data_IF_324392629276
#
_entry.id   IF_324392629276
#
_cell.length_a   1.000
_cell.length_b   1.000
_cell.length_c   1.000
_cell.angle_alpha   90.00
_cell.angle_beta   90.00
_cell.angle_gamma   90.00
#
_symmetry.space_group_name_H-M   'P 1'
#
loop_
_entity.id
_entity.type
_entity.pdbx_description
1 polymer ?
#
# COMPACT_ATOMS: atom_id res chain seq x y z
N UNK A 1 16.80 -3.37 -4.68
CA UNK A 1 15.60 -4.27 -4.09
C UNK A 1 14.51 -3.76 -3.61
N UNK A 2 13.52 -4.28 -3.33
CA UNK A 2 12.18 -3.95 -1.93
C UNK A 2 11.97 -5.43 -1.05
N UNK A 3 11.35 -5.04 0.08
CA UNK A 3 11.00 -6.43 0.63
C UNK A 3 9.81 -5.42 1.18
N UNK A 4 8.72 -6.03 0.80
CA UNK A 4 7.80 -5.87 1.63
C UNK A 4 7.05 -5.88 3.41
N UNK A 5 6.61 -5.68 3.80
CA UNK A 5 6.10 -6.08 5.43
C UNK A 5 4.94 -5.12 5.45
N UNK A 6 4.76 -5.59 6.18
CA UNK A 6 2.66 -4.91 6.73
C UNK A 6 2.58 -5.83 8.39
N UNK A 7 1.88 -5.10 8.95
CA UNK A 7 1.23 -5.33 10.57
C UNK A 7 0.08 -6.54 10.13
N UNK A 8 0.16 -7.45 11.43
CA UNK A 8 -0.74 -8.45 11.29
C UNK A 8 -2.44 -7.78 11.35
N UNK A 9 -3.04 -8.67 10.72
CA UNK A 9 -4.64 -8.43 10.00
C UNK A 9 -4.98 -8.13 11.41
N UNK A 10 -4.82 -8.42 13.01
CA UNK A 10 -5.47 -8.10 14.06
C UNK A 10 -4.70 -7.61 14.98
N UNK A 11 -4.80 -6.75 15.72
CA UNK A 11 -3.79 -6.51 17.11
C UNK A 11 -3.76 -7.54 17.77
N UNK A 12 -2.31 -7.94 18.45
CA UNK A 12 -2.86 -9.11 19.11
C UNK A 12 -3.24 -9.34 20.74
N UNK A 13 -3.35 -10.08 20.92
CA UNK A 13 -4.72 -10.64 22.00
C UNK A 13 -3.31 -10.12 23.20
N UNK A 14 -3.84 -9.82 24.03
CA UNK A 14 -3.18 -8.78 25.44
C UNK A 14 -2.38 -7.56 25.52
N UNK A 15 -2.43 -7.43 24.55
CA UNK A 15 -1.04 -6.34 24.42
C UNK A 15 -1.98 -4.26 23.84
N UNK A 16 -1.02 -3.58 24.45
CA UNK A 16 -1.84 -2.20 24.05
C UNK A 16 -1.06 -2.23 22.99
N UNK A 17 -1.78 -0.75 22.51
CA UNK A 17 -1.53 -0.12 20.89
C UNK A 17 -0.25 0.05 20.89
N UNK A 18 0.11 0.75 22.12
CA UNK A 18 1.77 1.20 22.72
C UNK A 18 3.02 0.11 22.43
N UNK A 19 2.83 -0.65 23.30
CA UNK A 19 3.36 -2.31 23.56
C UNK A 19 3.67 -2.70 21.84
N UNK A 20 2.66 -2.73 20.97
CA UNK A 20 2.74 -3.49 19.31
C UNK A 20 3.27 -2.53 18.57
N UNK A 21 3.14 -0.90 19.09
CA UNK A 21 3.96 0.15 18.17
C UNK A 21 5.59 0.02 18.60
N UNK A 22 5.89 -0.51 20.06
CA UNK A 22 7.25 -0.16 20.65
C UNK A 22 7.87 -1.58 20.05
N UNK A 23 7.29 -2.81 20.04
CA UNK A 23 8.01 -4.11 18.91
C UNK A 23 8.05 -3.74 17.45
N UNK A 24 6.67 -2.91 17.14
CA UNK A 24 7.41 -2.89 15.55
C UNK A 24 8.30 -2.03 15.15
N UNK A 25 8.64 -0.98 16.15
CA UNK A 25 9.91 -0.24 16.15
C UNK A 25 11.24 -1.02 16.28
N UNK A 26 10.93 -1.54 17.48
CA UNK A 26 12.12 -3.19 17.35
C UNK A 26 12.43 -3.52 16.47
N UNK A 27 11.38 -4.19 15.64
CA UNK A 27 11.31 -5.35 14.50
C UNK A 27 12.46 -4.10 13.81
N UNK A 28 12.00 -3.36 13.30
CA UNK A 28 12.11 -1.86 12.15
C UNK A 28 13.80 -1.76 12.31
N UNK A 29 14.23 -1.56 13.51
CA UNK A 29 15.54 -1.51 14.12
C UNK A 29 16.41 -2.54 13.76
N UNK A 30 15.96 -3.19 13.69
CA UNK A 30 17.15 -4.71 13.49
C UNK A 30 17.14 -4.76 12.05
N UNK A 31 16.05 -5.00 11.01
CA UNK A 31 15.86 -4.97 9.79
C UNK A 31 16.49 -3.72 9.00
N UNK A 32 16.59 -2.53 9.46
CA UNK A 32 17.50 -1.24 9.12
C UNK A 32 18.56 -1.87 8.86
N UNK A 33 19.15 -2.27 9.85
CA UNK A 33 20.58 -2.51 10.06
C UNK A 33 21.43 -3.76 8.55
N UNK A 34 19.87 -4.73 8.26
CA UNK A 34 20.57 -5.19 7.24
C UNK A 34 20.09 -4.73 6.16
N UNK A 35 19.14 -4.09 5.74
CA UNK A 35 18.89 -3.49 4.85
C UNK A 35 19.75 -2.14 4.23
N UNK A 36 20.09 -1.70 5.55
CA UNK A 36 21.57 -0.71 4.79
C UNK A 36 22.53 -1.14 4.55
N UNK A 37 23.16 -2.46 5.03
CA UNK A 37 23.94 -3.11 4.69
C UNK A 37 24.45 -3.98 3.15
N UNK A 38 22.66 -4.08 2.44
CA UNK A 38 22.56 -4.72 1.46
C UNK A 38 22.02 -3.20 0.49
N UNK A 39 21.50 -2.70 0.83
CA UNK A 39 20.81 -1.72 -0.68
C UNK A 39 19.71 -1.77 -0.81
N UNK A 40 18.74 -2.44 0.19
CA UNK A 40 17.49 -2.98 0.40
C UNK A 40 16.42 -1.69 0.88
N UNK A 41 15.52 -1.56 -0.13
CA UNK A 41 14.37 -0.83 0.58
C UNK A 41 13.76 -1.66 1.55
N UNK A 42 13.19 -1.63 2.83
CA UNK A 42 11.76 -2.02 3.47
C UNK A 42 10.95 -1.18 3.76
N UNK A 43 9.98 -1.84 2.85
CA UNK A 43 8.72 -1.13 2.47
C UNK A 43 7.91 -1.83 3.56
N UNK A 44 6.48 -0.16 3.68
CA UNK A 44 5.68 -0.78 4.68
C UNK A 44 4.72 -0.79 3.82
N UNK A 45 3.93 -1.67 4.04
CA UNK A 45 2.23 -1.42 3.07
C UNK A 45 1.27 -1.54 3.69
N UNK A 46 0.53 -0.66 3.61
CA UNK A 46 -0.80 -0.63 4.14
C UNK A 46 -1.74 -1.46 3.64
N UNK A 47 -1.94 -3.13 5.09
CA UNK A 47 -2.16 -4.10 5.01
C UNK A 47 -2.58 -4.39 6.19
N UNK A 48 -3.20 -3.58 7.17
CA UNK A 48 -3.44 -4.03 8.52
C UNK A 48 -3.69 -2.77 9.61
N UNK A 49 -4.13 -3.01 10.66
CA UNK A 49 -4.77 -2.08 11.62
C UNK A 49 -3.99 -0.75 11.73
N UNK A 50 -3.02 -0.56 11.49
CA UNK A 50 -1.72 0.00 11.98
C UNK A 50 -1.51 0.67 10.73
N UNK A 51 -1.04 -0.04 9.69
CA UNK A 51 -0.49 0.52 8.41
C UNK A 51 -1.35 0.93 7.51
N UNK A 52 -2.78 0.96 7.78
CA UNK A 52 -3.90 1.58 6.79
C UNK A 52 -4.67 3.02 7.49
N UNK A 53 -4.25 2.73 8.76
CA UNK A 53 -4.21 4.65 9.81
C UNK A 53 -3.46 5.11 9.23
N UNK A 54 -3.58 6.39 8.78
CA UNK A 54 -2.61 7.02 8.55
C UNK A 54 -1.85 7.79 9.44
N UNK A 55 -2.80 7.89 10.55
CA UNK A 55 -1.44 8.30 11.78
C UNK A 55 -0.75 7.67 12.28
N UNK A 56 -0.72 6.05 12.56
CA UNK A 56 -0.17 5.34 12.86
C UNK A 56 1.03 5.10 11.75
N UNK A 57 0.49 4.92 10.51
CA UNK A 57 1.36 4.79 9.48
C UNK A 57 2.46 5.70 9.28
N UNK A 58 1.97 7.37 9.54
CA UNK A 58 2.91 8.23 9.60
C UNK A 58 3.81 7.95 11.14
N UNK A 59 3.37 7.62 11.99
CA UNK A 59 4.64 7.17 13.41
C UNK A 59 5.54 5.78 12.88
N UNK A 60 4.77 4.78 12.31
CA UNK A 60 5.66 3.87 11.43
C UNK A 60 7.07 4.30 10.65
N UNK A 61 6.21 5.25 9.85
CA UNK A 61 7.67 5.62 8.93
C UNK A 61 8.39 6.62 9.30
N UNK A 62 8.39 6.92 10.05
CA UNK A 62 9.42 8.04 11.07
C UNK A 62 9.66 7.61 12.49
N UNK A 63 9.82 5.95 12.23
CA UNK A 63 10.88 5.22 13.75
C UNK A 63 12.20 5.23 13.45
N UNK A 64 12.39 5.65 12.26
CA UNK A 64 13.98 6.27 11.67
C UNK A 64 14.09 7.20 10.89
N UNK A 65 14.97 7.81 11.18
CA UNK A 65 15.19 8.26 9.72
C UNK A 65 16.29 7.97 9.01
N UNK A 66 15.94 7.14 8.10
CA UNK A 66 16.59 6.23 7.00
C UNK A 66 15.52 6.49 5.69
N UNK A 67 16.71 6.28 4.94
CA UNK A 67 16.24 6.25 3.12
C UNK A 67 15.74 4.87 3.14
N UNK A 68 16.19 4.00 3.95
CA UNK A 68 15.81 2.33 3.70
C UNK A 68 14.18 2.13 4.06
N UNK A 69 13.38 3.03 5.07
CA UNK A 69 12.26 2.34 5.33
C UNK A 69 11.07 3.87 4.74
N UNK A 70 10.30 2.95 4.13
CA UNK A 70 9.85 3.24 2.70
C UNK A 70 8.09 2.89 2.39
N UNK A 71 7.44 3.10 1.93
CA UNK A 71 6.28 2.53 1.63
C UNK A 71 5.85 2.05 0.36
N UNK A 72 5.35 0.61 0.58
CA UNK A 72 4.44 0.33 -1.10
C UNK A 72 3.05 0.45 -0.62
N UNK A 73 2.56 1.38 -1.45
CA UNK A 73 1.11 1.94 -1.73
C UNK A 73 0.69 1.22 -2.21
N UNK A 74 -0.46 0.53 -1.75
CA UNK A 74 -1.31 -0.05 -2.36
C UNK A 74 -2.95 0.33 -2.65
N UNK A 75 -3.08 0.74 -3.27
CA UNK A 75 -4.70 1.46 -3.65
C UNK A 75 -6.11 0.70 -3.23
N UNK A 76 -5.71 -0.51 -3.32
CA UNK A 76 -6.45 -1.16 -2.92
C UNK A 76 -7.08 -1.66 -1.30
N UNK A 77 -6.55 -1.68 -0.99
CA UNK A 77 -6.01 -2.43 0.29
C UNK A 77 -6.51 -0.71 1.53
N UNK A 78 -6.18 0.56 0.88
CA UNK A 78 -6.20 1.99 1.12
C UNK A 78 -7.56 2.11 0.69
N UNK A 79 -8.34 1.97 -0.46
CA UNK A 79 -9.55 2.05 -0.55
C UNK A 79 -10.60 1.10 0.70
N UNK A 80 -10.38 -0.04 0.48
CA UNK A 80 -10.84 -1.03 1.32
C UNK A 80 -11.17 -0.82 2.84
N UNK A 81 -9.96 0.09 3.48
CA UNK A 81 -9.77 0.29 4.47
C UNK A 81 -10.84 1.66 4.99
N UNK A 82 -11.14 1.68 4.15
CA UNK A 82 -12.45 2.69 4.34
C UNK A 82 -11.59 4.49 3.80
N UNK A 83 -9.71 4.59 3.54
CA UNK A 83 -9.41 6.09 3.27
C UNK A 83 -9.70 6.12 1.84
N UNK A 84 -9.41 7.60 1.15
CA UNK A 84 -9.45 8.21 0.22
C UNK A 84 -8.18 7.50 -0.16
N UNK A 85 -7.73 7.18 -1.33
CA UNK A 85 -6.19 6.64 -1.87
C UNK A 85 -5.40 7.64 -2.21
N UNK A 86 -5.89 8.64 -2.85
CA UNK A 86 -5.57 9.89 -3.78
C UNK A 86 -4.93 10.85 -2.23
N UNK A 87 -5.80 11.58 -1.25
CA UNK A 87 -5.61 11.48 -0.02
C UNK A 87 -4.25 11.05 0.59
N UNK A 88 -4.34 9.84 1.08
CA UNK A 88 -3.28 8.83 1.21
C UNK A 88 -1.82 9.05 0.60
N UNK A 89 -2.19 9.06 -0.19
CA UNK A 89 -0.59 8.86 -1.62
C UNK A 89 -0.20 10.00 -1.30
N UNK A 90 -1.28 11.22 -1.54
CA UNK A 90 -0.90 12.42 -1.05
C UNK A 90 0.02 12.85 0.29
N UNK A 91 -0.02 11.99 0.94
CA UNK A 91 0.26 12.68 2.77
C UNK A 91 1.48 12.02 2.28
N UNK A 92 1.90 10.90 1.88
CA UNK A 92 3.12 9.83 2.07
C UNK A 92 3.81 9.63 1.06
N UNK A 93 3.70 10.90 0.03
CA UNK A 93 4.54 11.20 -1.41
C UNK A 93 5.66 11.16 -0.81
N UNK A 94 6.82 11.26 -0.18
CA UNK A 94 7.90 11.27 -0.48
C UNK A 94 8.39 10.30 0.53
N UNK A 95 7.75 9.34 0.96
CA UNK A 95 8.04 7.86 1.43
C UNK A 95 7.50 7.06 0.87
N UNK A 96 6.78 6.99 -0.30
CA UNK A 96 6.57 6.09 -1.49
C UNK A 96 7.47 5.75 -2.76
N UNK A 97 8.06 4.46 -2.68
CA UNK A 97 8.95 4.37 -3.64
C UNK A 97 8.30 2.83 -3.93
N UNK A 98 7.22 2.18 -4.14
CA UNK A 98 6.87 0.95 -5.00
C UNK A 98 5.15 1.28 -4.82
N UNK A 99 4.04 0.95 -5.50
CA UNK A 99 2.75 1.03 -6.05
C UNK A 99 2.25 -0.42 -6.24
N UNK A 100 1.19 -0.89 -5.20
CA UNK A 100 0.79 -2.17 -6.01
C UNK A 100 -0.66 -1.39 -6.20
N UNK A 101 -0.87 -1.79 -7.72
CA UNK A 101 -2.22 -1.27 -8.14
C UNK A 101 -2.83 -2.02 -8.01
N UNK A 102 -4.20 -2.32 -7.16
CA UNK A 102 -5.44 -2.88 -7.34
C UNK A 102 -6.52 -1.98 -6.75
N UNK A 103 -7.20 -2.60 -7.98
CA UNK A 103 -8.65 -2.67 -8.05
C UNK A 103 -9.88 -3.88 -7.79
N UNK A 104 -11.05 -2.70 -7.10
CA UNK A 104 -11.73 -3.28 -6.33
C UNK A 104 -13.57 -3.63 -6.76
N UNK A 105 -13.76 -4.85 -6.83
CA UNK A 105 -15.29 -4.81 -7.37
C UNK A 105 -16.14 -4.43 -6.44
N UNK A 106 -17.19 -3.73 -6.60
CA UNK A 106 -18.64 -3.38 -5.83
C UNK A 106 -18.77 -4.24 -4.68
N UNK A 107 -19.07 -5.59 -5.41
CA UNK A 107 -19.84 -6.49 -4.61
C UNK A 107 -18.84 -6.55 -3.34
N UNK A 108 -17.36 -6.38 -3.53
CA UNK A 108 -16.64 -6.75 -2.49
C UNK A 108 -16.47 -5.31 -1.89
N UNK A 109 -16.76 -4.35 -2.55
CA UNK A 109 -16.18 -2.66 -1.87
C UNK A 109 -17.86 -2.87 -0.77
N UNK A 110 -18.98 -2.97 -1.21
CA UNK A 110 -20.13 -3.01 -0.02
C UNK A 110 -20.17 -3.86 0.77
N UNK A 111 -19.31 -5.65 0.86
CA UNK A 111 -19.04 -6.55 1.67
C UNK A 111 -18.08 -5.57 2.45
N UNK A 112 -16.84 -5.21 2.63
CA UNK A 112 -15.74 -5.01 3.32
C UNK A 112 -15.63 -3.53 3.34
N UNK A 113 -16.01 -2.78 2.78
CA UNK A 113 -15.02 -1.60 2.74
C UNK A 113 -15.64 -0.56 4.09
N UNK A 114 -14.12 -0.33 4.81
CA UNK A 114 -14.71 0.44 6.42
C UNK A 114 -14.16 -0.55 7.57
N UNK A 115 -14.75 -2.13 7.15
CA UNK A 115 -14.64 -2.85 8.04
C UNK A 115 -13.57 -4.18 7.90
N UNK A 116 -12.37 -3.92 6.82
CA UNK A 116 -11.70 -4.31 6.69
C UNK A 116 -10.31 -3.45 6.31
N UNK A 117 -8.49 -4.49 6.36
CA UNK A 117 -7.54 -3.58 6.46
C UNK A 117 -7.14 -4.08 5.11
N UNK A 118 -7.42 -4.96 4.50
CA UNK A 118 -7.11 -5.68 2.93
C UNK A 118 -7.30 -6.39 2.45
N UNK A 119 -7.28 -7.06 1.41
CA UNK A 119 -8.01 -8.17 0.33
C UNK A 119 -6.53 -8.94 0.00
N UNK A 120 -6.81 -10.53 0.09
CA UNK A 120 -6.06 -10.84 -0.53
C UNK A 120 -5.46 -11.03 -1.97
N UNK A 121 -6.66 -10.66 -2.79
CA UNK A 121 -6.81 -10.20 -4.45
C UNK A 121 -8.08 -9.70 -4.62
N UNK A 122 -7.80 -8.66 -5.56
CA UNK A 122 -8.79 -8.52 -6.39
C UNK A 122 -9.29 -9.37 -7.67
N UNK A 123 -10.73 -9.57 -7.61
CA UNK A 123 -11.10 -9.99 -8.47
C UNK A 123 -11.88 -9.45 -9.52
N UNK A 124 -11.09 -8.77 -9.98
CA UNK A 124 -11.41 -7.58 -11.26
C UNK A 124 -10.05 -7.04 -11.91
N UNK A 125 -10.16 -6.76 -13.21
CA UNK A 125 -8.90 -5.80 -13.77
C UNK A 125 -8.44 -4.04 -13.05
N UNK A 126 -7.82 -3.74 -13.18
CA UNK A 126 -7.66 -2.50 -13.15
C UNK A 126 -8.52 -1.76 -13.93
N UNK A 127 -9.47 -0.58 -13.42
CA UNK A 127 -9.84 -0.01 -14.49
C UNK A 127 -11.69 0.10 -14.57
N UNK A 128 -11.61 -1.45 -14.04
CA UNK A 128 -13.34 -1.95 -14.08
C UNK A 128 -13.77 -2.06 -12.51
N UNK A 129 -13.42 -1.79 -11.71
CA UNK A 129 -14.15 -1.85 -10.24
C UNK A 129 -14.25 -0.45 -9.82
N UNK A 130 -14.52 -0.51 -8.58
CA UNK A 130 -15.34 0.58 -8.13
C UNK A 130 -14.53 2.05 -7.49
N UNK A 131 -12.57 1.47 -7.76
CA UNK A 131 -11.71 2.17 -7.43
C UNK A 131 -10.86 2.93 -8.52
N UNK A 132 -11.34 2.74 -9.89
CA UNK A 132 -10.40 2.64 -10.75
C UNK A 132 -10.38 4.34 -10.97
N UNK A 133 -10.83 5.24 -10.88
CA UNK A 133 -11.21 6.70 -10.25
C UNK A 133 -9.95 7.61 -9.38
N UNK A 134 -9.91 6.62 -8.28
CA UNK A 134 -8.71 6.94 -7.40
C UNK A 134 -7.83 6.37 -8.04
N UNK A 135 -7.24 5.37 -8.52
CA UNK A 135 -5.94 5.00 -9.14
C UNK A 135 -5.35 5.60 -10.38
N UNK A 136 -6.30 6.13 -11.05
CA UNK A 136 -6.53 6.91 -11.58
C UNK A 136 -6.19 8.66 -11.30
N UNK A 137 -6.25 9.15 -10.15
CA UNK A 137 -5.81 10.04 -9.65
C UNK A 137 -4.86 9.95 -8.70
N UNK A 138 -4.16 8.61 -8.26
CA UNK A 138 -3.35 8.17 -7.60
C UNK A 138 -2.02 8.30 -8.73
N UNK A 139 -1.93 7.94 -9.74
CA UNK A 139 -1.27 7.94 -11.01
C UNK A 139 -1.17 9.47 -11.63
N UNK A 140 -2.15 10.14 -11.63
CA UNK A 140 -1.47 12.09 -11.96
C UNK A 140 -0.86 12.30 -10.97
N UNK A 141 -1.32 11.93 -9.52
CA UNK A 141 -0.06 12.80 -8.64
C UNK A 141 0.94 12.17 -8.07
N UNK A 142 1.37 10.80 -9.29
CA UNK A 142 2.69 10.26 -9.29
C UNK A 142 3.69 11.07 -10.56
N UNK A 143 2.49 11.23 -11.55
CA UNK A 143 3.37 12.14 -12.23
C UNK A 143 3.47 13.64 -11.89
N UNK A 144 2.89 13.95 -11.34
CA UNK A 144 2.72 15.81 -10.82
C UNK A 144 4.19 15.71 -9.73
N UNK A 145 4.59 14.65 -9.28
CA UNK A 145 5.63 14.51 -8.45
C UNK A 145 6.89 14.17 -9.51
N UNK A 146 6.90 13.83 -10.67
CA UNK A 146 7.82 13.26 -11.34
C UNK A 146 8.53 11.66 -11.04
N UNK A 147 7.25 11.16 -9.99
CA UNK A 147 8.01 9.89 -9.10
C UNK A 147 8.52 8.53 -10.62
N UNK A 148 9.24 7.68 -10.26
CA UNK A 148 10.17 6.83 -10.90
C UNK A 148 9.90 5.86 -11.20
N UNK A 149 8.92 5.36 -9.75
CA UNK A 149 9.06 3.79 -9.33
C UNK A 149 8.19 2.85 -10.36
N UNK A 150 8.19 1.84 -9.60
CA UNK A 150 7.24 0.73 -9.94
C UNK A 150 5.45 0.56 -9.75
N UNK A 151 4.90 0.85 -10.76
CA UNK A 151 3.80 0.52 -10.59
C UNK A 151 3.42 -1.68 -10.95
N UNK A 152 2.82 -2.26 -9.81
CA UNK A 152 2.87 -3.70 -9.50
C UNK A 152 1.53 -3.76 -10.07
N UNK A 153 1.41 -4.43 -11.05
CA UNK A 153 -0.40 -5.09 -10.81
C UNK A 153 -0.45 -6.14 -10.18
N UNK A 154 -1.95 -5.79 -9.13
CA UNK A 154 -2.34 -6.88 -8.24
C UNK A 154 -3.89 -7.14 -8.48
N UNK A 155 -3.55 -8.31 -9.32
CA UNK A 155 -4.90 -8.66 -9.63
C UNK A 155 -5.15 -10.34 -9.67
N UNK A 156 -6.51 -10.58 -9.61
CA UNK A 156 -6.52 -12.59 -9.51
C UNK A 156 -6.11 -12.98 -11.56
N UNK A 157 -5.12 -13.57 -11.40
CA UNK A 157 -4.27 -14.33 -13.09
C UNK A 157 -5.31 -15.12 -13.36
N UNK A 158 -6.56 -14.69 -13.33
CA UNK A 158 -7.83 -15.43 -14.43
C UNK A 158 -7.41 -14.76 -15.89
N UNK A 159 -7.36 -15.61 -16.83
CA UNK A 159 -7.66 -14.87 -18.02
C UNK A 159 -8.07 -13.70 -18.76
N UNK A 160 -6.87 -12.98 -19.24
CA UNK A 160 -7.39 -11.67 -19.48
C UNK A 160 -7.42 -10.34 -18.70
N UNK A 161 -7.35 -11.02 -17.17
CA UNK A 161 -7.24 -9.40 -15.94
C UNK A 161 -5.88 -8.56 -16.13
N UNK A 162 -4.67 -9.74 -16.38
CA UNK A 162 -3.59 -8.95 -16.57
C UNK A 162 -3.49 -8.07 -17.62
N UNK A 163 -3.81 -8.49 -19.02
CA UNK A 163 -3.65 -8.02 -20.06
C UNK A 163 -4.78 -6.69 -20.08
N UNK A 164 -6.10 -7.01 -19.48
CA UNK A 164 -7.15 -5.91 -19.68
C UNK A 164 -6.52 -4.71 -18.72
N UNK A 165 -5.68 -4.81 -17.49
CA UNK A 165 -5.01 -4.41 -16.07
C UNK A 165 -4.02 -3.56 -16.96
N UNK A 166 -3.46 -3.78 -17.71
CA UNK A 166 -1.98 -3.52 -18.69
C UNK A 166 -2.52 -2.50 -19.38
N UNK A 167 -3.46 -2.80 -20.93
CA UNK A 167 -4.33 -2.07 -21.13
C UNK A 167 -4.54 -0.40 -20.71
N UNK A 168 -5.45 -0.78 -19.46
CA UNK A 168 -5.96 0.38 -19.19
C UNK A 168 -4.99 1.22 -18.76
N UNK A 169 -3.80 0.86 -17.41
CA UNK A 169 -2.78 1.38 -16.47
C UNK A 169 -1.94 2.05 -18.28
N UNK A 170 -1.19 1.74 -19.11
CA UNK A 170 -0.81 2.06 -20.37
C UNK A 170 -1.51 3.34 -20.73
N UNK A 171 -2.86 3.61 -20.85
CA UNK A 171 -3.64 4.81 -21.01
C UNK A 171 -3.84 5.91 -19.98
N UNK A 172 -3.16 5.47 -18.99
CA UNK A 172 -2.92 6.32 -17.81
C UNK A 172 -2.11 6.95 -17.68
N UNK A 173 -0.95 6.44 -17.86
CA UNK A 173 0.47 6.36 -17.68
C UNK A 173 1.07 7.69 -18.74
N UNK A 174 0.31 7.27 -19.88
CA UNK A 174 0.75 8.99 -21.44
C UNK A 174 0.54 9.99 -20.99
#
# INVERSE_FOLDING_TARGET
>A
PCVDTTDGGRKPDGYTDDEVMALMKQYYRVVLDWAQRYDIIINVEPHGPYTTNPDTMEQILNFYDSPYLRMNFDTGNVFIAGQDPVAFLRRFRDKVSHCHIKDVSEELARAVRGGQTGIASSVVGIGEGVNADNIAGCIELLKEINWDGVLSIECEAAPGKVEQSLEWLRKQIV
#
